data_IF_295743195437
#
_entry.id   IF_295743195437
#
_cell.length_a   1.000
_cell.length_b   1.000
_cell.length_c   1.000
_cell.angle_alpha   90.00
_cell.angle_beta   90.00
_cell.angle_gamma   90.00
#
_symmetry.space_group_name_H-M   'P 1'
#
loop_
_entity.id
_entity.type
_entity.pdbx_description
1 polymer ?
#
# COMPACT_ATOMS: atom_id res chain seq x y z
N UNK A 1 -3.58 5.16 -5.84
CA UNK A 1 -1.72 4.69 -6.12
C UNK A 1 -2.15 3.08 -6.42
N UNK A 2 -2.61 2.42 -6.55
CA UNK A 2 -2.51 1.25 -7.25
C UNK A 2 -3.49 1.77 -8.31
N UNK A 3 -4.08 2.35 -8.76
CA UNK A 3 -5.01 3.20 -10.37
C UNK A 3 -3.76 3.36 -11.20
N UNK A 4 -3.36 4.37 -9.83
CA UNK A 4 -2.38 5.78 -10.91
C UNK A 4 -1.01 4.57 -11.89
N UNK A 5 -0.56 3.28 -10.63
CA UNK A 5 0.21 2.32 -11.02
C UNK A 5 0.00 1.36 -12.78
N UNK A 6 -1.46 0.71 -12.39
CA UNK A 6 -2.05 0.28 -13.66
C UNK A 6 -2.47 1.04 -14.37
N UNK A 7 -2.53 2.16 -14.44
CA UNK A 7 -3.18 2.98 -15.76
C UNK A 7 -1.92 3.55 -16.29
N UNK A 8 -0.69 3.53 -15.71
CA UNK A 8 0.68 4.39 -16.06
C UNK A 8 1.15 5.87 -16.06
N UNK A 9 0.01 6.20 -15.40
CA UNK A 9 0.27 7.46 -14.46
C UNK A 9 1.48 8.05 -13.39
N UNK A 10 1.80 6.58 -12.74
CA UNK A 10 2.92 6.34 -12.00
C UNK A 10 4.09 5.20 -12.64
N UNK A 11 4.90 5.11 -12.95
CA UNK A 11 5.96 4.06 -13.20
C UNK A 11 6.41 3.45 -12.01
N UNK A 12 7.01 2.29 -12.30
CA UNK A 12 7.37 1.65 -10.76
C UNK A 12 8.05 2.01 -9.64
N UNK A 13 8.79 3.11 -9.92
CA UNK A 13 9.35 4.40 -8.89
C UNK A 13 8.58 4.86 -7.99
N UNK A 14 7.82 4.91 -8.66
CA UNK A 14 6.44 5.87 -8.01
C UNK A 14 6.82 7.59 -9.13
N UNK A 15 7.43 7.58 -9.95
CA UNK A 15 7.76 8.45 -11.08
C UNK A 15 6.46 9.04 -11.60
N UNK A 16 5.80 10.26 -11.63
CA UNK A 16 4.41 10.72 -12.04
C UNK A 16 4.98 10.51 -13.67
N UNK A 17 4.29 10.32 -14.92
CA UNK A 17 4.56 10.70 -16.15
C UNK A 17 3.55 11.57 -16.88
N UNK A 18 4.74 12.89 -16.73
CA UNK A 18 4.11 13.75 -17.52
C UNK A 18 3.74 14.04 -18.81
N UNK A 19 4.22 12.96 -19.95
CA UNK A 19 4.15 12.19 -20.85
C UNK A 19 2.80 11.62 -21.50
N UNK A 20 1.96 11.81 -20.33
CA UNK A 20 0.34 11.16 -20.63
C UNK A 20 0.07 11.58 -21.96
N UNK A 21 -0.11 12.76 -21.90
CA UNK A 21 -0.74 13.74 -22.65
C UNK A 21 0.13 14.50 -23.90
N UNK A 22 0.25 14.10 -25.00
CA UNK A 22 0.85 14.80 -26.04
C UNK A 22 -0.20 15.98 -26.52
N UNK A 23 0.49 16.83 -27.45
CA UNK A 23 0.40 18.42 -27.71
C UNK A 23 -1.08 17.99 -27.98
N UNK A 24 -0.95 16.99 -29.32
CA UNK A 24 -2.32 16.90 -30.04
C UNK A 24 -3.86 16.41 -29.10
N UNK A 25 -3.54 15.85 -28.40
CA UNK A 25 -4.12 15.43 -27.22
C UNK A 25 -5.03 16.20 -25.92
N UNK A 26 -3.62 16.87 -25.87
CA UNK A 26 -4.01 18.35 -25.38
C UNK A 26 -5.09 19.18 -25.75
N UNK A 27 -4.72 19.71 -27.12
CA UNK A 27 -5.34 20.66 -28.00
C UNK A 27 -6.55 19.92 -28.21
N UNK A 28 -7.10 19.02 -28.29
CA UNK A 28 -8.45 17.99 -28.57
C UNK A 28 -9.47 18.65 -27.40
N UNK A 29 -8.64 18.10 -25.74
CA UNK A 29 -8.90 18.36 -24.49
C UNK A 29 -9.54 19.68 -24.23
N UNK A 30 -8.50 20.62 -24.70
CA UNK A 30 -9.05 22.01 -24.54
C UNK A 30 -10.33 22.62 -24.70
N UNK A 31 -10.86 21.84 -25.99
CA UNK A 31 -12.29 22.56 -26.15
C UNK A 31 -13.30 21.69 -26.04
N UNK A 32 -12.98 20.89 -24.77
CA UNK A 32 -14.22 20.52 -23.77
C UNK A 32 -14.66 21.42 -23.14
N UNK A 33 -15.55 21.87 -22.81
CA UNK A 33 -15.99 22.96 -21.63
C UNK A 33 -15.66 22.29 -20.60
N UNK A 34 -15.76 21.08 -20.39
CA UNK A 34 -15.22 20.37 -18.59
C UNK A 34 -13.70 20.14 -18.69
N UNK A 35 -12.70 20.50 -19.72
CA UNK A 35 -11.33 20.81 -19.32
C UNK A 35 -11.02 21.59 -18.21
N UNK A 36 -10.13 21.39 -17.37
CA UNK A 36 -9.66 21.77 -16.61
C UNK A 36 -8.20 21.89 -16.31
N UNK A 37 -7.29 21.55 -17.32
CA UNK A 37 -5.88 21.40 -17.50
C UNK A 37 -5.56 19.72 -17.33
N UNK A 38 -4.27 19.34 -17.36
CA UNK A 38 -4.15 17.92 -17.08
C UNK A 38 -4.12 17.67 -15.68
N UNK A 39 -4.66 16.53 -15.07
CA UNK A 39 -4.28 15.93 -14.29
C UNK A 39 -3.15 15.73 -14.07
N UNK A 40 -2.10 15.36 -14.55
CA UNK A 40 -0.55 15.36 -14.32
C UNK A 40 -0.18 16.94 -14.32
N UNK A 41 0.64 17.51 -13.50
CA UNK A 41 1.24 18.78 -13.74
C UNK A 41 2.18 18.65 -12.68
N UNK A 42 3.21 20.14 -12.71
CA UNK A 42 4.10 20.38 -12.04
C UNK A 42 3.62 21.37 -10.56
N UNK A 43 3.57 21.09 -9.60
CA UNK A 43 3.04 21.60 -8.47
C UNK A 43 4.33 22.31 -7.68
N UNK A 44 4.21 22.90 -6.31
CA UNK A 44 5.30 23.50 -5.69
C UNK A 44 6.50 22.81 -5.13
N UNK A 45 6.02 21.39 -4.75
CA UNK A 45 6.68 20.59 -3.91
C UNK A 45 7.00 19.14 -5.05
N UNK A 46 7.17 19.87 -6.77
CA UNK A 46 7.39 19.05 -7.98
C UNK A 46 5.79 18.36 -8.21
N UNK A 47 6.04 16.82 -8.93
CA UNK A 47 5.23 16.57 -9.71
C UNK A 47 3.81 16.43 -8.61
N UNK A 48 2.73 16.78 -9.16
CA UNK A 48 1.29 16.19 -8.66
C UNK A 48 0.18 15.73 -9.82
N UNK A 49 -0.58 14.83 -9.28
CA UNK A 49 -1.77 14.39 -10.06
C UNK A 49 -3.19 14.90 -9.29
N UNK A 50 -3.69 15.80 -9.87
CA UNK A 50 -4.98 16.01 -9.42
C UNK A 50 -5.89 15.21 -9.26
N UNK A 51 -6.89 14.85 -8.52
CA UNK A 51 -7.42 14.25 -7.71
C UNK A 51 -9.02 14.55 -8.36
N UNK A 52 -9.57 15.88 -7.13
CA UNK A 52 -10.32 16.78 -7.30
C UNK A 52 -10.11 18.47 -7.93
N UNK A 53 -10.25 18.56 -8.56
CA UNK A 53 -10.33 19.88 -8.95
C UNK A 53 -11.09 21.13 -7.83
N UNK A 54 -10.64 22.46 -7.60
CA UNK A 54 -11.33 23.41 -6.78
C UNK A 54 -12.68 23.54 -6.74
N UNK A 55 -13.27 23.39 -8.16
CA UNK A 55 -14.66 24.00 -8.02
C UNK A 55 -15.74 23.01 -7.92
N UNK A 56 -15.10 21.22 -7.48
CA UNK A 56 -15.69 20.36 -6.97
C UNK A 56 -15.31 19.93 -5.67
N UNK A 57 -14.38 20.53 -4.68
CA UNK A 57 -13.82 20.00 -3.31
C UNK A 57 -14.69 21.05 -2.68
N UNK A 58 -15.46 20.75 -1.50
CA UNK A 58 -15.59 21.99 -0.16
C UNK A 58 -14.36 22.70 0.33
N UNK A 59 -13.66 22.85 -0.14
CA UNK A 59 -12.63 23.42 0.42
C UNK A 59 -12.35 24.90 -0.90
N UNK A 60 -12.64 24.71 -1.93
CA UNK A 60 -12.49 26.05 -2.84
C UNK A 60 -10.65 25.29 -3.14
N UNK A 61 -10.09 24.05 -3.36
CA UNK A 61 -8.77 24.16 -3.61
C UNK A 61 -8.53 22.48 -4.13
N UNK A 62 -7.77 22.69 -5.06
CA UNK A 62 -7.65 21.23 -5.63
C UNK A 62 -7.07 19.99 -4.60
N UNK A 63 -7.69 19.00 -4.83
CA UNK A 63 -7.03 18.22 -3.77
C UNK A 63 -6.16 16.96 -4.83
N UNK A 64 -4.89 17.16 -4.42
CA UNK A 64 -3.51 16.30 -5.27
C UNK A 64 -2.91 15.57 -4.49
N UNK A 65 -2.32 14.46 -5.09
CA UNK A 65 -1.58 13.60 -4.60
C UNK A 65 0.16 13.89 -5.58
N UNK A 66 0.86 14.65 -4.23
CA UNK A 66 2.46 14.83 -4.88
C UNK A 66 3.09 13.75 -4.83
N UNK A 67 4.40 13.74 -5.82
CA UNK A 67 5.61 13.25 -5.76
C UNK A 67 6.11 12.73 -3.75
N UNK A 68 6.45 13.77 -3.17
CA UNK A 68 5.99 13.48 -1.82
C UNK A 68 5.37 12.29 -1.10
N UNK A 69 4.19 12.30 -0.96
CA UNK A 69 3.10 11.48 -0.99
C UNK A 69 3.35 9.83 -1.43
N UNK A 70 3.34 10.56 -2.90
CA UNK A 70 3.55 8.65 -3.07
C UNK A 70 5.35 8.43 -2.57
N UNK A 71 5.93 8.74 -2.90
CA UNK A 71 7.14 8.38 -1.98
C UNK A 71 7.10 7.82 -0.16
N UNK A 72 6.11 9.07 0.58
CA UNK A 72 5.47 8.49 1.68
C UNK A 72 5.08 7.19 1.66
N UNK A 73 3.99 6.82 0.70
CA UNK A 73 3.27 5.50 0.48
C UNK A 73 4.19 4.61 0.02
N UNK A 74 5.21 4.58 -0.87
CA UNK A 74 6.17 3.78 -0.98
C UNK A 74 7.10 2.70 -0.14
N UNK A 75 7.40 4.22 0.87
CA UNK A 75 8.47 3.71 2.06
C UNK A 75 7.72 2.89 2.88
N UNK A 76 6.19 3.61 3.34
CA UNK A 76 4.92 3.02 4.27
C UNK A 76 4.81 1.52 3.72
N UNK A 77 4.72 0.80 2.75
CA UNK A 77 4.46 -0.18 2.27
C UNK A 77 5.36 -0.93 1.91
N UNK A 78 6.85 -0.55 2.10
CA UNK A 78 8.23 -1.34 1.76
C UNK A 78 8.05 -1.75 3.18
N UNK A 79 8.08 -1.22 4.44
CA UNK A 79 8.39 -1.10 5.81
C UNK A 79 7.41 -2.63 6.39
N UNK A 80 6.54 -2.24 5.90
CA UNK A 80 5.37 -3.68 6.01
C UNK A 80 5.49 -4.90 5.26
N UNK A 81 5.84 -4.69 4.42
CA UNK A 81 6.44 -6.23 3.29
C UNK A 81 7.62 -6.43 3.79
N UNK A 82 8.94 -5.96 3.58
CA UNK A 82 9.89 -6.37 3.99
C UNK A 82 9.99 -6.91 5.84
N UNK A 83 9.14 -6.52 6.75
CA UNK A 83 9.02 -6.56 8.25
C UNK A 83 8.19 -8.09 8.25
N UNK A 84 6.66 -8.06 7.32
CA UNK A 84 6.42 -9.76 6.93
C UNK A 84 7.30 -10.66 6.45
N UNK A 85 7.91 -10.19 5.22
CA UNK A 85 9.09 -11.19 4.06
C UNK A 85 10.36 -11.73 5.74
N UNK A 86 10.94 -10.72 6.44
CA UNK A 86 11.81 -11.32 7.67
C UNK A 86 11.07 -11.68 8.43
N UNK A 87 10.14 -11.67 8.78
CA UNK A 87 9.32 -12.57 10.11
C UNK A 87 8.80 -13.97 9.15
N UNK A 88 8.56 -14.16 8.44
CA UNK A 88 8.25 -15.32 7.71
C UNK A 88 9.66 -16.07 7.36
N UNK A 89 10.73 -15.99 6.89
CA UNK A 89 12.59 -16.03 6.73
C UNK A 89 12.90 -16.44 7.76
N UNK A 90 12.56 -15.94 8.95
CA UNK A 90 13.69 -16.09 10.31
C UNK A 90 12.44 -17.15 10.66
N UNK A 91 11.27 -17.75 10.32
CA UNK A 91 11.01 -19.31 10.51
C UNK A 91 11.27 -20.05 9.72
N UNK A 92 11.97 -20.05 8.78
CA UNK A 92 12.07 -20.76 7.57
C UNK A 92 10.65 -21.08 6.72
N UNK A 93 9.84 -19.87 6.56
CA UNK A 93 8.71 -20.10 6.04
C UNK A 93 8.84 -18.70 4.93
N UNK A 94 8.25 -19.10 3.67
CA UNK A 94 7.78 -18.17 2.52
C UNK A 94 6.71 -17.41 2.56
N UNK A 95 6.66 -16.19 2.08
CA UNK A 95 5.35 -15.76 1.77
C UNK A 95 3.81 -15.95 1.64
N UNK A 96 4.50 -16.89 0.31
CA UNK A 96 3.02 -18.10 -0.32
C UNK A 96 3.00 -19.32 0.41
N UNK A 97 3.40 -19.89 1.82
CA UNK A 97 2.89 -20.70 2.81
C UNK A 97 1.79 -20.27 3.66
N UNK A 98 1.59 -19.00 3.72
CA UNK A 98 0.90 -18.34 4.75
C UNK A 98 -0.43 -18.51 4.15
N UNK A 99 -1.93 -19.62 5.23
CA UNK A 99 -2.80 -20.06 4.97
C UNK A 99 -3.70 -18.64 5.38
N UNK A 100 -3.71 -18.18 6.15
CA UNK A 100 -4.23 -17.17 6.50
C UNK A 100 -3.78 -15.86 7.02
N UNK A 101 -4.22 -14.74 6.55
CA UNK A 101 -3.59 -12.82 6.59
C UNK A 101 -4.60 -12.55 7.67
N UNK A 102 -4.46 -12.09 9.29
CA UNK A 102 -5.13 -11.32 9.57
C UNK A 102 -4.86 -10.05 10.12
N UNK A 103 -5.83 -9.28 9.52
CA UNK A 103 -5.67 -7.51 9.21
C UNK A 103 -6.11 -6.64 10.35
N UNK A 104 -5.60 -6.50 11.60
CA UNK A 104 -6.10 -5.62 12.66
C UNK A 104 -5.35 -4.18 12.28
N UNK A 105 -6.39 -3.22 12.85
CA UNK A 105 -6.38 -1.70 12.62
C UNK A 105 -8.04 -0.94 12.19
N UNK A 106 -7.79 0.13 12.46
CA UNK A 106 -8.65 1.11 11.82
C UNK A 106 -9.11 1.04 10.11
N UNK A 107 -7.58 0.79 9.92
CA UNK A 107 -7.61 0.84 8.42
C UNK A 107 -8.08 -0.19 7.54
N UNK A 108 -8.04 -1.61 8.37
CA UNK A 108 -8.75 -2.70 7.56
C UNK A 108 -10.29 -2.51 7.53
N UNK A 109 -10.88 -1.69 7.58
CA UNK A 109 -12.39 -1.92 7.28
C UNK A 109 -12.59 -1.26 6.00
N UNK A 110 -11.24 -0.58 4.94
CA UNK A 110 -11.32 0.43 4.08
C UNK A 110 -10.18 0.04 2.78
N UNK A 111 -9.42 -0.90 3.58
CA UNK A 111 -8.38 -1.76 2.76
C UNK A 111 -9.16 -2.40 1.93
N UNK A 112 -8.58 -2.25 0.10
CA UNK A 112 -9.19 -2.79 -0.70
C UNK A 112 -7.51 -4.12 -1.11
N UNK A 113 -8.05 -5.13 -0.41
CA UNK A 113 -6.91 -6.85 -0.79
C UNK A 113 -6.23 -6.76 -2.09
N UNK A 114 -7.43 -6.38 -2.78
CA UNK A 114 -6.51 -6.57 -4.62
C UNK A 114 -5.80 -4.91 -4.70
N UNK A 115 -5.60 -4.20 -4.71
CA UNK A 115 -5.10 -2.97 -4.42
C UNK A 115 -3.70 -2.80 -4.02
N UNK A 116 -4.10 -3.49 -2.91
CA UNK A 116 -2.86 -3.53 -1.77
C UNK A 116 -1.79 -4.93 -2.06
N UNK A 117 -2.24 -5.80 -3.09
CA UNK A 117 -1.39 -7.19 -3.41
C UNK A 117 -0.83 -6.28 -4.89
N UNK A 118 -1.95 -5.41 -5.52
CA UNK A 118 -0.85 -4.18 -6.82
C UNK A 118 -0.10 -3.57 -6.79
N UNK A 119 0.23 -2.91 -5.40
CA UNK A 119 1.04 -2.23 -4.77
C UNK A 119 1.92 -2.54 -3.96
N UNK A 120 2.30 -4.11 -3.81
CA UNK A 120 2.91 -4.89 -2.66
C UNK A 120 3.32 -4.30 -1.47
N UNK A 121 1.81 -4.10 -1.32
CA UNK A 121 1.92 -3.67 1.10
C UNK A 121 1.76 -5.59 1.03
N UNK A 122 1.00 -6.45 0.59
CA UNK A 122 0.31 -7.50 0.98
C UNK A 122 1.06 -8.40 0.12
N UNK A 123 1.46 -9.77 0.61
CA UNK A 123 1.99 -10.95 -0.61
C UNK A 123 0.49 -10.95 -1.41
N UNK A 124 1.56 -11.97 -2.69
CA UNK A 124 0.36 -12.17 -3.41
C UNK A 124 -0.09 -13.59 -3.13
N UNK A 125 -1.54 -13.87 -2.38
CA UNK A 125 -2.19 -14.67 -1.92
C UNK A 125 -3.84 -14.71 -2.31
N UNK A 126 -4.26 -16.10 -2.46
CA UNK A 126 -5.48 -15.88 -2.76
C UNK A 126 -6.20 -14.59 -1.71
N UNK A 127 -7.22 -14.28 -2.06
CA UNK A 127 -7.88 -13.09 -1.91
C UNK A 127 -8.85 -13.60 -0.50
N UNK A 128 -9.29 -14.86 -0.61
CA UNK A 128 -10.41 -15.48 0.35
C UNK A 128 -9.07 -15.97 1.51
N UNK A 129 -7.56 -16.10 1.82
CA UNK A 129 -6.93 -16.10 3.10
C UNK A 129 -6.74 -14.95 3.46
N UNK A 130 -7.45 -13.71 3.09
CA UNK A 130 -7.45 -12.15 3.97
C UNK A 130 -8.52 -12.02 4.95
N UNK A 131 -8.50 -12.08 6.40
CA UNK A 131 -9.58 -11.89 7.07
C UNK A 131 -9.49 -10.04 8.09
N UNK A 132 -10.31 -9.09 7.85
CA UNK A 132 -10.22 -8.17 8.31
C UNK A 132 -10.85 -7.85 10.08
N UNK A 133 -10.22 -7.75 10.83
CA UNK A 133 -10.85 -8.02 12.36
C UNK A 133 -10.97 -6.67 12.78
N UNK A 134 -10.60 -5.31 12.36
CA UNK A 134 -11.27 -4.41 12.91
C UNK A 134 -10.27 -4.11 14.13
N UNK A 135 -10.18 -2.73 14.88
CA UNK A 135 -9.84 -2.33 15.99
C UNK A 135 -9.29 -3.79 16.72
N UNK A 136 -8.24 -4.06 16.37
CA UNK A 136 -8.08 -5.57 17.70
C UNK A 136 -7.73 -4.66 19.00
N UNK A 137 -6.88 -4.13 18.45
CA UNK A 137 -6.74 -3.57 20.11
C UNK A 137 -7.71 -3.01 21.31
N UNK A 138 -8.95 -2.04 21.11
CA UNK A 138 -9.61 -2.01 21.46
C UNK A 138 -10.54 -3.45 22.06
N UNK A 139 -10.95 -3.84 20.99
CA UNK A 139 -11.71 -5.36 21.12
C UNK A 139 -10.66 -6.21 22.25
N UNK A 140 -10.10 -6.32 22.00
CA UNK A 140 -9.25 -7.14 23.18
C UNK A 140 -8.85 -6.16 24.63
N UNK A 141 -8.89 -5.27 24.42
CA UNK A 141 -8.59 -4.16 26.19
C UNK A 141 -10.50 -4.44 26.79
N UNK A 142 -11.50 -4.34 25.58
CA UNK A 142 -13.08 -4.74 25.95
C UNK A 142 -13.13 -6.20 26.43
N UNK A 143 -12.80 -6.90 25.99
CA UNK A 143 -12.57 -8.42 26.38
C UNK A 143 -11.71 -8.59 27.54
N UNK A 144 -10.65 -7.84 27.93
CA UNK A 144 -9.98 -8.37 29.07
C UNK A 144 -10.30 -7.43 29.89
N UNK A 145 -11.22 -6.49 30.03
CA UNK A 145 -12.05 -5.46 30.97
C UNK A 145 -13.19 -6.57 31.71
N UNK A 146 -13.36 -7.37 30.76
CA UNK A 146 -14.95 -7.97 31.04
C UNK A 146 -14.95 -9.47 31.52
N UNK A 147 -13.73 -9.64 30.84
CA UNK A 147 -13.61 -11.41 31.29
C UNK A 147 -12.27 -11.74 32.07
N UNK A 148 -12.20 -12.37 32.74
CA UNK A 148 -10.77 -12.51 34.13
C UNK A 148 -10.05 -13.73 33.12
N UNK A 149 -11.06 -14.58 32.38
CA UNK A 149 -10.10 -15.70 31.77
C UNK A 149 -9.41 -15.24 30.40
N UNK A 150 -10.12 -14.33 29.98
CA UNK A 150 -9.66 -13.72 28.43
C UNK A 150 -8.46 -12.82 29.12
N UNK A 151 -8.69 -12.50 30.13
CA UNK A 151 -7.30 -11.13 30.88
C UNK A 151 -6.31 -12.32 31.15
N UNK A 152 -6.45 -13.27 31.51
CA UNK A 152 -5.33 -14.19 31.99
C UNK A 152 -4.82 -14.40 30.85
N UNK A 153 -5.71 -15.07 29.80
CA UNK A 153 -4.38 -15.75 28.49
C UNK A 153 -4.06 -14.66 27.76
N UNK A 154 -4.69 -13.41 27.32
CA UNK A 154 -4.03 -12.57 26.56
C UNK A 154 -2.47 -12.30 27.40
N UNK A 155 -1.96 -12.57 29.04
CA UNK A 155 -0.85 -12.61 29.70
C UNK A 155 -0.04 -13.64 29.11
N UNK A 156 -0.73 -14.81 28.80
CA UNK A 156 -0.22 -16.20 28.80
C UNK A 156 0.63 -15.93 27.04
N UNK A 157 -0.46 -15.28 26.10
CA UNK A 157 -0.23 -15.06 24.77
C UNK A 157 1.36 -13.90 25.01
N UNK A 158 1.19 -13.00 25.46
CA UNK A 158 2.51 -11.98 25.62
C UNK A 158 3.48 -12.84 26.15
N UNK A 159 3.54 -13.78 27.51
CA UNK A 159 4.98 -14.39 27.80
C UNK A 159 5.15 -15.32 26.97
N UNK A 160 4.53 -15.80 25.65
CA UNK A 160 4.84 -16.79 24.59
C UNK A 160 5.47 -15.97 23.07
N UNK A 161 5.45 -14.54 23.15
CA UNK A 161 5.70 -13.97 22.02
C UNK A 161 7.03 -13.73 22.25
N UNK A 162 7.81 -14.35 21.11
CA UNK A 162 9.38 -13.44 20.97
C UNK A 162 9.55 -12.53 20.09
N UNK A 163 10.14 -11.14 20.84
CA UNK A 163 10.51 -10.25 19.70
C UNK A 163 11.54 -10.80 18.63
N UNK A 164 11.48 -9.73 17.94
CA UNK A 164 12.43 -10.05 16.66
C UNK A 164 12.82 -8.52 15.68
N UNK A 165 14.07 -8.24 16.19
CA UNK A 165 14.63 -6.92 16.08
C UNK A 165 14.85 -6.86 14.59
N UNK A 166 14.09 -6.41 13.74
CA UNK A 166 14.44 -6.22 12.54
C UNK A 166 15.50 -4.71 12.17
N UNK A 167 16.30 -3.98 13.03
CA UNK A 167 17.04 -3.26 12.71
C UNK A 167 18.33 -3.32 13.11
N UNK A 168 18.58 -4.63 13.57
CA UNK A 168 19.67 -4.82 13.97
C UNK A 168 19.92 -6.06 12.49
N UNK A 169 19.17 -6.28 11.74
CA UNK A 169 19.07 -7.56 10.67
C UNK A 169 19.66 -6.66 9.21
N UNK A 170 20.65 -6.69 8.70
CA UNK A 170 21.19 -6.25 7.28
C UNK A 170 20.37 -6.20 6.64
N UNK A 171 19.65 -7.92 6.56
CA UNK A 171 18.65 -8.00 5.49
C UNK A 171 17.81 -7.20 5.78
N UNK A 172 16.83 -7.16 6.29
CA UNK A 172 16.03 -6.15 6.51
C UNK A 172 15.85 -4.94 5.58
N UNK A 173 17.33 -4.42 5.58
CA UNK A 173 17.37 -3.23 4.37
C UNK A 173 17.02 -3.49 2.79
N UNK A 174 17.95 -4.95 2.48
CA UNK A 174 17.66 -5.06 1.53
C UNK A 174 16.32 -5.82 1.53
N UNK A 175 15.77 -6.47 1.92
CA UNK A 175 14.01 -6.11 1.68
C UNK A 175 13.11 -4.86 1.70
N UNK A 176 13.45 -3.95 2.14
CA UNK A 176 13.48 -3.03 2.38
C UNK A 176 12.92 -2.03 0.89
N UNK A 177 14.62 -1.72 0.86
CA UNK A 177 15.06 -1.63 -0.38
C UNK A 177 14.39 -2.32 -2.04
N UNK A 178 14.50 -3.88 -1.84
CA UNK A 178 13.80 -4.29 -2.76
C UNK A 178 12.22 -4.28 -2.94
N UNK A 179 11.27 -3.94 -1.71
CA UNK A 179 10.13 -3.42 -1.27
C UNK A 179 10.16 -1.97 -1.71
N UNK A 180 11.20 -1.38 -2.50
CA UNK A 180 10.43 0.55 -2.76
C UNK A 180 9.90 0.37 -3.73
N UNK A 181 10.13 -0.62 -4.87
CA UNK A 181 9.46 -0.50 -6.32
C UNK A 181 7.67 -1.00 -6.41
N UNK A 182 7.36 -0.72 -7.03
CA UNK A 182 5.52 -0.89 -7.53
C UNK A 182 5.64 -2.50 -7.91
N UNK A 183 4.87 -3.74 -8.11
CA UNK A 183 4.80 -4.02 -6.46
C UNK A 183 5.83 -4.36 -5.60
N UNK A 184 7.55 -5.02 -6.60
CA UNK A 184 8.10 -4.97 -5.47
C UNK A 184 9.56 -4.92 -6.86
N UNK A 185 10.73 -5.06 -6.35
CA UNK A 185 11.36 -5.42 -7.56
C UNK A 185 11.88 -7.06 -8.22
N UNK A 186 11.02 -7.54 -7.39
CA UNK A 186 11.34 -9.07 -8.26
C UNK A 186 9.69 -9.13 -8.20
N UNK A 187 9.00 -9.51 -9.75
CA UNK A 187 7.71 -9.32 -9.84
C UNK A 187 7.61 -10.86 -9.77
N UNK A 188 8.20 -11.58 -9.26
CA UNK A 188 7.73 -13.51 -9.41
C UNK A 188 7.41 -13.73 -7.96
N UNK A 189 7.70 -12.33 -6.87
CA UNK A 189 6.98 -12.48 -5.77
C UNK A 189 5.19 -11.79 -5.95
N UNK A 190 4.86 -11.47 -7.33
CA UNK A 190 3.66 -11.08 -7.63
C UNK A 190 2.85 -11.49 -9.27
N UNK A 191 2.89 -13.14 -8.72
CA UNK A 191 2.14 -13.62 -10.08
C UNK A 191 0.84 -12.77 -10.97
N UNK A 192 0.02 -12.67 -10.08
CA UNK A 192 -1.06 -12.00 -10.32
C UNK A 192 -1.30 -10.56 -10.67
N UNK A 193 -0.09 -9.85 -10.60
CA UNK A 193 0.13 -8.43 -10.78
C UNK A 193 1.04 -8.45 -12.13
N UNK A 194 1.77 -9.33 -12.29
CA UNK A 194 2.81 -9.91 -13.79
C UNK A 194 1.97 -10.26 -14.83
N UNK A 195 0.99 -10.85 -14.39
CA UNK A 195 -0.04 -11.25 -15.85
C UNK A 195 -1.27 -9.87 -15.65
N UNK A 196 -1.63 -9.01 -14.90
CA UNK A 196 -2.32 -7.58 -14.96
C UNK A 196 -1.88 -6.99 -15.79
N UNK A 197 -0.61 -6.80 -15.91
CA UNK A 197 0.56 -5.52 -16.71
C UNK A 197 0.96 -6.17 -18.48
N UNK A 198 0.36 -7.38 -18.50
CA UNK A 198 0.84 -8.39 -19.75
C UNK A 198 -0.37 -8.01 -20.59
N UNK A 199 -1.88 -7.38 -19.84
CA UNK A 199 -3.11 -7.08 -20.71
C UNK A 199 -3.23 -5.65 -20.87
#
# INVERSE_FOLDING_TARGET
LAEMFITGVIDKSGNLNFGLYDQAKLATLRELPTFRGPRVRQGEHGGEYVVVWAEESATGEDIVITAVDIDNLLRAKAAIYAGCSMLAQSVGLSMDMVSTVLVGGSFGKHINVEKSVQLGLLPDVPWENFQFLGNTSVRGAYMALLDRDARQRIAEIARSMTYLELSADNSFYDQFTSALFLPHTDIGLFPSVAALLEE
#
